data_IF_303621392109
#
_entry.id   IF_303621392109
#
_cell.length_a   1.000
_cell.length_b   1.000
_cell.length_c   1.000
_cell.angle_alpha   90.00
_cell.angle_beta   90.00
_cell.angle_gamma   90.00
#
_symmetry.space_group_name_H-M   'P 1'
#
loop_
_entity.id
_entity.type
_entity.pdbx_description
1 polymer ?
#
# COMPACT_ATOMS: atom_id res chain seq x y z
N UNK A 1 -20.79 -25.80 -16.31
CA UNK A 1 -21.86 -25.45 -17.03
C UNK A 1 -23.07 -25.89 -16.51
N UNK A 2 -24.00 -24.96 -16.06
CA UNK A 2 -25.83 -25.34 -16.17
C UNK A 2 -26.17 -25.37 -17.67
N UNK A 3 -27.60 -25.76 -17.77
CA UNK A 3 -28.01 -26.13 -18.56
C UNK A 3 -28.38 -24.29 -19.32
N UNK A 4 -28.20 -23.33 -18.70
CA UNK A 4 -28.12 -21.97 -19.07
C UNK A 4 -26.46 -20.99 -19.45
N UNK A 5 -25.95 -21.41 -19.21
CA UNK A 5 -24.54 -20.81 -20.07
C UNK A 5 -23.55 -20.30 -18.87
N UNK A 6 -24.09 -20.60 -17.54
CA UNK A 6 -23.01 -19.62 -16.35
C UNK A 6 -22.31 -20.44 -15.92
N UNK A 7 -21.05 -19.64 -15.37
CA UNK A 7 -20.26 -20.62 -14.84
C UNK A 7 -20.14 -20.57 -13.59
N UNK A 8 -19.83 -21.58 -13.17
CA UNK A 8 -20.12 -21.83 -11.52
C UNK A 8 -18.85 -22.17 -10.83
N UNK A 9 -18.21 -21.52 -9.82
CA UNK A 9 -16.59 -21.85 -9.30
C UNK A 9 -16.85 -23.24 -8.65
N UNK A 10 -16.08 -24.33 -8.96
CA UNK A 10 -15.93 -25.74 -8.68
C UNK A 10 -15.64 -25.76 -7.05
N UNK A 11 -15.25 -24.80 -6.67
CA UNK A 11 -14.91 -25.13 -5.34
C UNK A 11 -16.11 -24.59 -4.17
N UNK A 12 -17.01 -23.55 -4.63
CA UNK A 12 -17.67 -22.51 -3.56
C UNK A 12 -19.47 -22.75 -3.97
N UNK A 13 -19.35 -23.54 -5.39
CA UNK A 13 -21.04 -22.90 -6.30
C UNK A 13 -21.62 -21.51 -6.17
N UNK A 14 -20.41 -20.88 -6.35
CA UNK A 14 -20.77 -19.49 -6.35
C UNK A 14 -20.97 -19.51 -7.87
N UNK A 15 -22.25 -18.90 -7.88
CA UNK A 15 -22.11 -18.67 -9.72
C UNK A 15 -21.30 -17.20 -9.99
N UNK A 16 -20.60 -17.05 -10.90
CA UNK A 16 -19.86 -15.72 -11.39
C UNK A 16 -20.57 -15.00 -12.53
N UNK A 17 -20.99 -14.01 -12.34
CA UNK A 17 -22.00 -13.66 -13.87
C UNK A 17 -21.43 -13.58 -14.66
N UNK A 18 -21.90 -13.72 -15.47
CA UNK A 18 -22.02 -13.30 -17.54
C UNK A 18 -21.88 -11.78 -17.08
N UNK A 19 -20.50 -10.95 -17.45
CA UNK A 19 -21.11 -9.99 -18.45
C UNK A 19 -20.30 -10.41 -19.97
N UNK A 20 -20.97 -11.05 -20.71
CA UNK A 20 -20.89 -11.30 -21.80
C UNK A 20 -21.40 -10.51 -22.70
N UNK A 21 -20.27 -9.66 -23.81
CA UNK A 21 -20.60 -9.28 -25.39
C UNK A 21 -19.43 -9.63 -26.20
N UNK A 22 -17.95 -9.47 -25.09
CA UNK A 22 -16.75 -9.19 -25.98
C UNK A 22 -15.47 -9.94 -25.40
N UNK A 23 -15.55 -9.55 -24.59
CA UNK A 23 -14.03 -10.09 -24.08
C UNK A 23 -13.81 -11.66 -23.08
N UNK A 24 -13.80 -12.47 -23.46
CA UNK A 24 -12.98 -14.02 -22.94
C UNK A 24 -12.09 -13.56 -21.47
N UNK A 25 -10.94 -12.45 -22.09
CA UNK A 25 -9.88 -12.50 -21.12
C UNK A 25 -10.56 -11.58 -19.82
N UNK A 26 -11.60 -10.85 -19.51
CA UNK A 26 -12.14 -10.02 -18.51
C UNK A 26 -12.97 -11.16 -17.73
N UNK A 27 -13.80 -12.15 -18.37
CA UNK A 27 -14.05 -13.09 -17.95
C UNK A 27 -13.44 -14.21 -17.10
N UNK A 28 -11.94 -14.72 -17.87
CA UNK A 28 -11.55 -15.04 -17.33
C UNK A 28 -10.82 -14.55 -15.96
N UNK A 29 -9.86 -13.34 -16.18
CA UNK A 29 -9.71 -12.55 -14.85
C UNK A 29 -10.19 -12.61 -13.76
N UNK A 30 -11.59 -12.06 -14.19
CA UNK A 30 -12.66 -12.49 -12.84
C UNK A 30 -12.58 -14.09 -12.44
N UNK A 31 -12.86 -15.02 -12.94
CA UNK A 31 -12.42 -15.99 -12.03
C UNK A 31 -11.72 -16.92 -11.33
N UNK A 32 -10.17 -16.22 -12.24
CA UNK A 32 -9.03 -16.25 -11.86
C UNK A 32 -8.68 -15.47 -10.43
N UNK A 33 -9.34 -13.93 -10.55
CA UNK A 33 -9.38 -13.40 -9.29
C UNK A 33 -10.17 -14.09 -7.73
N UNK A 34 -11.30 -14.61 -8.76
CA UNK A 34 -12.14 -15.39 -7.43
C UNK A 34 -11.68 -16.51 -6.85
N UNK A 35 -10.97 -17.31 -7.89
CA UNK A 35 -9.90 -18.57 -7.10
C UNK A 35 -9.20 -17.97 -6.08
N UNK A 36 -8.41 -17.78 -6.63
CA UNK A 36 -6.99 -16.29 -6.06
C UNK A 36 -7.76 -16.09 -4.36
N UNK A 37 -8.73 -15.16 -4.39
CA UNK A 37 -9.09 -14.15 -3.53
C UNK A 37 -9.75 -15.22 -1.95
N UNK A 38 -10.51 -15.92 -2.57
CA UNK A 38 -11.56 -16.44 -2.18
C UNK A 38 -11.11 -18.15 -1.69
N UNK A 39 -10.32 -18.79 -2.66
CA UNK A 39 -9.64 -20.04 -2.42
C UNK A 39 -8.10 -20.33 -2.07
N UNK A 40 -7.45 -18.96 -2.73
CA UNK A 40 -6.31 -19.24 -2.17
C UNK A 40 -6.02 -19.91 -3.47
N UNK A 41 -6.08 -20.18 -4.77
CA UNK A 41 -5.48 -21.18 -5.50
C UNK A 41 -5.63 -19.99 -6.91
N UNK A 42 -4.36 -20.53 -7.36
CA UNK A 42 -3.84 -20.24 -9.01
C UNK A 42 -3.86 -20.77 -9.41
N UNK A 43 -4.77 -20.72 -10.87
CA UNK A 43 -4.91 -21.42 -12.47
C UNK A 43 -4.02 -21.04 -12.97
N UNK A 44 -3.46 -21.71 -14.20
CA UNK A 44 -2.50 -21.82 -15.28
C UNK A 44 -3.61 -20.80 -16.51
N UNK A 45 -2.78 -19.79 -17.02
CA UNK A 45 -3.78 -18.48 -18.18
C UNK A 45 -3.73 -19.75 -19.44
N UNK A 46 -5.25 -19.69 -19.46
CA UNK A 46 -5.99 -20.45 -21.11
C UNK A 46 -5.99 -19.32 -22.24
N UNK A 47 -5.24 -19.58 -23.52
CA UNK A 47 -5.24 -19.43 -24.51
C UNK A 47 -6.73 -18.76 -25.59
N UNK A 48 -7.32 -19.77 -24.99
CA UNK A 48 -9.21 -19.82 -25.31
C UNK A 48 -9.86 -20.02 -24.83
N UNK A 49 -11.54 -19.75 -25.23
CA UNK A 49 -12.50 -20.28 -24.51
C UNK A 49 -12.73 -21.56 -24.29
N UNK A 50 -12.49 -22.37 -25.15
CA UNK A 50 -12.36 -24.20 -25.16
C UNK A 50 -11.54 -24.60 -23.97
N UNK A 51 -10.25 -24.23 -23.93
CA UNK A 51 -9.66 -24.86 -23.26
C UNK A 51 -9.73 -24.27 -21.63
N UNK A 52 -10.62 -23.85 -21.87
CA UNK A 52 -11.08 -23.36 -20.22
C UNK A 52 -12.43 -24.30 -19.89
N UNK A 53 -13.10 -24.22 -20.98
CA UNK A 53 -14.13 -24.51 -20.45
C UNK A 53 -13.74 -26.21 -20.08
N UNK A 54 -13.07 -27.26 -21.27
CA UNK A 54 -12.34 -28.27 -20.70
C UNK A 54 -11.69 -28.48 -19.99
N UNK A 55 -10.78 -27.41 -19.17
CA UNK A 55 -10.87 -27.44 -17.85
C UNK A 55 -11.66 -27.27 -16.87
N UNK A 56 -13.09 -26.81 -16.86
CA UNK A 56 -13.91 -26.68 -15.75
C UNK A 56 -14.38 -28.41 -16.04
N UNK A 57 -14.72 -28.55 -17.04
CA UNK A 57 -15.55 -29.60 -17.11
C UNK A 57 -14.86 -30.87 -16.25
N UNK A 58 -13.11 -31.29 -16.29
CA UNK A 58 -12.43 -31.74 -15.53
C UNK A 58 -12.25 -31.60 -14.59
N UNK A 59 -12.69 -30.53 -14.23
CA UNK A 59 -12.48 -29.97 -12.45
C UNK A 59 -13.59 -29.98 -11.51
N UNK A 60 -13.74 -31.39 -10.89
CA UNK A 60 -14.60 -31.33 -9.82
C UNK A 60 -14.16 -31.21 -8.42
N UNK A 61 -13.02 -30.95 -7.91
CA UNK A 61 -12.57 -30.89 -6.27
C UNK A 61 -11.20 -30.90 -6.54
N UNK A 62 -10.99 -30.08 -5.24
CA UNK A 62 -9.39 -30.08 -4.99
C UNK A 62 -8.59 -30.96 -4.38
N UNK A 63 -9.66 -32.58 -4.09
CA UNK A 63 -9.07 -33.58 -3.35
C UNK A 63 -8.97 -34.58 -4.89
N UNK A 64 -9.60 -34.27 -5.78
CA UNK A 64 -9.44 -34.98 -7.50
C UNK A 64 -8.44 -34.45 -7.76
N UNK A 65 -7.65 -32.87 -7.63
CA UNK A 65 -6.94 -32.44 -8.67
C UNK A 65 -5.61 -32.71 -7.49
N UNK A 66 -5.86 -33.14 -6.56
CA UNK A 66 -4.30 -33.66 -5.93
C UNK A 66 -4.06 -34.63 -5.96
N UNK A 67 -5.06 -36.00 -6.10
CA UNK A 67 -5.32 -37.27 -6.40
C UNK A 67 -4.73 -37.88 -8.15
N UNK A 68 -4.51 -36.46 -8.49
CA UNK A 68 -3.79 -36.74 -10.10
C UNK A 68 -2.79 -35.91 -10.11
N UNK A 69 -2.13 -35.53 -9.36
CA UNK A 69 -0.82 -34.84 -8.99
C UNK A 69 -1.08 -33.70 -10.24
N UNK A 70 -2.33 -33.30 -10.22
CA UNK A 70 -2.47 -31.63 -10.92
C UNK A 70 -2.66 -30.64 -9.74
N UNK A 71 -2.33 -30.71 -8.35
CA UNK A 71 -2.42 -29.76 -8.04
C UNK A 71 -1.34 -30.00 -6.33
N UNK A 72 -0.52 -28.95 -6.39
CA UNK A 72 0.23 -28.55 -5.66
C UNK A 72 0.18 -27.69 -4.64
N UNK A 73 1.03 -27.85 -3.34
CA UNK A 73 0.91 -27.00 -2.11
C UNK A 73 2.19 -25.48 -2.43
N UNK A 74 2.04 -24.16 -2.35
CA UNK A 74 3.14 -23.53 -2.69
C UNK A 74 2.57 -22.32 -1.59
N UNK A 75 3.93 -22.77 -0.65
CA UNK A 75 3.70 -22.30 0.56
C UNK A 75 4.99 -20.62 0.58
N UNK A 76 3.73 -19.45 0.84
CA UNK A 76 4.52 -18.19 0.37
C UNK A 76 4.99 -17.68 1.99
N UNK A 77 5.92 -17.33 2.25
CA UNK A 77 6.22 -16.74 3.71
C UNK A 77 6.98 -15.45 3.73
N UNK A 78 6.78 -14.37 4.33
CA UNK A 78 7.83 -13.30 4.28
C UNK A 78 7.15 -12.64 5.57
N UNK A 79 8.15 -12.37 6.29
CA UNK A 79 8.29 -12.36 8.20
C UNK A 79 7.61 -13.53 8.50
N UNK A 80 6.72 -13.21 9.75
CA UNK A 80 5.99 -14.26 10.49
C UNK A 80 4.73 -14.82 9.89
N UNK A 81 4.22 -14.25 8.73
CA UNK A 81 3.15 -14.42 7.85
C UNK A 81 3.56 -15.37 6.73
N UNK A 82 2.49 -16.43 6.89
CA UNK A 82 2.36 -17.87 6.29
C UNK A 82 1.58 -18.02 5.38
N UNK A 83 1.08 -17.89 4.08
CA UNK A 83 -0.10 -18.20 3.00
C UNK A 83 -0.02 -19.47 2.40
N UNK A 84 -0.44 -20.59 2.61
CA UNK A 84 -0.31 -21.42 1.30
C UNK A 84 -1.36 -21.21 0.76
N UNK A 85 -0.80 -21.64 -0.65
CA UNK A 85 -1.63 -21.80 -2.09
C UNK A 85 -1.22 -22.80 -2.77
N UNK A 86 -2.46 -23.00 -3.35
CA UNK A 86 -2.76 -24.27 -4.61
C UNK A 86 -2.47 -23.79 -5.31
N UNK A 87 -1.83 -24.36 -6.09
CA UNK A 87 -1.25 -24.08 -7.91
C UNK A 87 -1.73 -25.72 -8.55
N UNK A 88 -2.98 -25.25 -9.51
CA UNK A 88 -3.25 -26.20 -10.54
C UNK A 88 -2.17 -26.21 -11.67
N UNK A 89 -2.05 -27.38 -12.17
CA UNK A 89 -1.15 -27.61 -13.36
C UNK A 89 0.40 -26.55 -13.32
N UNK A 90 0.56 -26.67 -12.10
CA UNK A 90 2.19 -25.60 -11.91
C UNK A 90 2.98 -25.76 -13.71
N UNK A 91 2.96 -26.72 -13.84
CA UNK A 91 3.63 -27.49 -15.36
C UNK A 91 3.54 -26.61 -16.37
N UNK A 92 2.34 -26.32 -16.47
CA UNK A 92 1.98 -24.89 -17.56
C UNK A 92 2.06 -23.62 -17.28
N UNK A 93 2.91 -23.55 -15.63
CA UNK A 93 3.05 -21.97 -15.63
C UNK A 93 4.66 -21.82 -15.29
N UNK A 94 5.13 -20.81 -15.52
CA UNK A 94 6.41 -19.92 -15.34
C UNK A 94 6.75 -20.14 -14.07
N UNK A 95 7.66 -20.33 -12.92
CA UNK A 95 7.95 -19.98 -11.74
C UNK A 95 7.62 -18.80 -11.51
N UNK A 96 8.34 -18.01 -12.19
CA UNK A 96 8.35 -16.06 -12.05
C UNK A 96 7.08 -15.78 -12.22
N UNK A 97 6.04 -16.41 -13.08
CA UNK A 97 4.72 -15.68 -13.21
C UNK A 97 3.87 -16.20 -11.76
N UNK A 98 4.29 -17.25 -11.49
CA UNK A 98 3.67 -18.01 -9.99
C UNK A 98 4.18 -16.57 -8.93
N UNK A 99 5.03 -16.65 -8.81
CA UNK A 99 5.98 -15.62 -7.16
C UNK A 99 5.25 -14.46 -7.84
N UNK A 100 5.44 -14.04 -8.76
CA UNK A 100 4.77 -12.69 -8.98
C UNK A 100 3.18 -12.46 -8.85
N UNK A 101 2.10 -13.71 -8.84
CA UNK A 101 1.09 -13.60 -8.80
C UNK A 101 0.77 -13.74 -6.96
N UNK A 102 1.58 -14.57 -6.39
CA UNK A 102 1.75 -14.99 -5.04
C UNK A 102 1.81 -13.70 -4.50
N UNK A 103 2.95 -13.03 -4.92
CA UNK A 103 3.62 -11.79 -4.01
C UNK A 103 2.68 -10.70 -4.19
N UNK A 104 1.85 -10.58 -5.40
CA UNK A 104 1.12 -9.06 -5.15
C UNK A 104 -0.45 -9.69 -4.27
N UNK A 105 -0.82 -10.86 -4.25
CA UNK A 105 -1.71 -10.98 -3.78
C UNK A 105 -1.14 -11.01 -2.66
N UNK A 106 -0.46 -11.75 -2.01
CA UNK A 106 -0.49 -11.55 -0.42
C UNK A 106 -0.21 -10.28 -0.02
N UNK A 107 0.69 -9.00 -0.97
CA UNK A 107 0.57 -7.62 -0.72
C UNK A 107 -1.02 -7.06 -0.45
N UNK A 108 -2.00 -7.60 -1.78
CA UNK A 108 -3.50 -6.85 -1.33
C UNK A 108 -3.58 -7.39 -0.04
N UNK A 109 -3.77 -8.53 0.37
CA UNK A 109 -4.09 -8.92 1.55
C UNK A 109 -3.36 -7.87 3.05
N UNK A 110 -1.85 -7.72 2.63
CA UNK A 110 -1.40 -6.64 4.31
C UNK A 110 -2.29 -5.07 3.98
N UNK A 111 -2.34 -4.89 2.66
CA UNK A 111 -2.73 -3.71 2.24
C UNK A 111 -4.31 -3.29 2.77
N UNK A 112 -4.94 -4.66 2.80
CA UNK A 112 -6.39 -4.99 2.88
C UNK A 112 -6.63 -4.86 4.19
N UNK A 113 -6.16 -5.50 5.22
CA UNK A 113 -5.82 -5.74 6.55
C UNK A 113 -5.34 -3.86 7.40
N UNK A 114 -4.05 -3.62 6.54
CA UNK A 114 -3.85 -2.14 7.09
C UNK A 114 -4.69 -1.32 6.70
N UNK A 115 -5.88 -0.89 5.63
CA UNK A 115 -6.61 -0.42 5.61
C UNK A 115 -8.04 -0.71 7.21
N UNK A 116 -8.37 -1.70 6.81
CA UNK A 116 -9.09 -2.30 8.42
C UNK A 116 -8.81 -2.00 9.30
N UNK A 117 -7.33 -1.99 9.55
CA UNK A 117 -6.91 -1.20 10.93
C UNK A 117 -6.97 0.02 10.84
N UNK A 118 -6.85 0.67 10.13
CA UNK A 118 -6.99 2.45 9.73
C UNK A 118 -8.25 2.82 10.15
N UNK A 119 -9.47 1.91 10.08
CA UNK A 119 -10.71 2.27 9.84
C UNK A 119 -11.72 1.85 11.13
N UNK A 120 -10.82 0.96 11.91
CA UNK A 120 -11.05 0.58 13.22
C UNK A 120 -11.31 1.40 14.63
N UNK A 121 -12.25 1.43 14.82
CA UNK A 121 -12.93 2.39 15.57
C UNK A 121 -12.94 1.45 17.09
N UNK A 122 -12.87 0.38 16.88
CA UNK A 122 -12.89 -0.33 18.04
C UNK A 122 -11.58 -0.29 19.07
N UNK A 123 -10.11 0.69 18.43
CA UNK A 123 -9.29 0.26 19.46
C UNK A 123 -9.35 1.21 20.36
N UNK A 124 -9.01 0.48 21.48
CA UNK A 124 -8.89 1.29 22.99
C UNK A 124 -7.75 0.52 23.40
N UNK A 125 -6.47 1.81 23.89
CA UNK A 125 -5.62 1.73 24.53
C UNK A 125 -5.21 2.84 25.42
N UNK A 126 -4.17 2.51 26.39
CA UNK A 126 -3.60 3.23 27.59
C UNK A 126 -2.00 3.59 26.99
N UNK A 127 -1.57 4.78 26.80
CA UNK A 127 -0.50 5.61 26.87
C UNK A 127 0.90 4.78 27.27
N UNK A 128 1.98 4.03 26.34
CA UNK A 128 2.90 3.54 27.15
C UNK A 128 3.98 4.54 28.11
N UNK A 129 3.75 5.52 28.12
CA UNK A 129 4.36 6.52 29.06
C UNK A 129 3.41 7.37 30.24
N UNK A 130 1.79 7.18 29.81
CA UNK A 130 1.18 8.33 31.07
C UNK A 130 -0.08 7.38 30.80
N UNK A 131 -0.78 8.03 32.01
CA UNK A 131 -2.42 7.08 32.48
C UNK A 131 -3.07 7.60 30.95
N UNK A 132 -2.76 8.39 30.25
CA UNK A 132 -4.43 8.71 29.49
C UNK A 132 -4.29 7.49 28.16
N UNK A 133 -6.13 6.94 28.45
CA UNK A 133 -6.17 5.94 27.73
C UNK A 133 -7.04 6.32 26.20
N UNK A 134 -6.81 6.14 25.12
CA UNK A 134 -7.10 6.67 23.62
C UNK A 134 -8.25 5.56 23.05
N UNK A 135 -9.31 6.21 23.06
CA UNK A 135 -10.33 5.11 22.22
C UNK A 135 -11.17 5.60 20.73
N UNK A 136 -11.37 4.75 19.55
CA UNK A 136 -11.72 5.14 18.48
C UNK A 136 -10.44 4.72 17.76
N UNK A 137 -9.51 5.47 17.78
CA UNK A 137 -8.73 5.40 16.36
C UNK A 137 -7.54 5.89 17.16
N UNK A 138 -6.87 4.59 16.68
CA UNK A 138 -5.06 4.56 17.13
C UNK A 138 -4.25 5.74 16.59
N UNK A 139 -4.69 6.46 15.41
CA UNK A 139 -3.90 7.66 14.99
C UNK A 139 -3.75 8.51 16.58
N UNK A 140 -4.51 8.82 17.42
CA UNK A 140 -4.61 9.70 18.32
C UNK A 140 -3.74 9.26 19.35
N UNK A 141 -3.69 8.05 19.44
CA UNK A 141 -2.27 7.29 20.29
C UNK A 141 -1.38 7.59 19.93
N UNK A 142 -0.78 7.89 18.49
CA UNK A 142 0.51 7.88 17.89
C UNK A 142 0.58 9.32 17.82
N UNK A 143 -0.42 10.19 17.98
CA UNK A 143 0.17 11.51 17.69
C UNK A 143 0.43 11.94 19.54
N UNK A 144 0.14 11.74 20.20
CA UNK A 144 0.19 11.69 21.74
C UNK A 144 1.65 11.09 22.01
N UNK A 145 1.67 10.16 21.36
CA UNK A 145 3.28 9.60 21.65
C UNK A 145 4.25 10.10 20.92
N UNK A 146 3.75 11.23 20.28
CA UNK A 146 4.58 12.15 19.18
C UNK A 146 5.24 13.15 20.40
N UNK A 147 3.78 13.68 20.43
CA UNK A 147 3.24 15.20 20.63
C UNK A 147 3.70 15.66 21.99
N UNK A 148 3.44 14.69 23.29
CA UNK A 148 3.48 14.79 24.38
C UNK A 148 4.15 14.26 25.10
N UNK A 149 5.22 13.01 24.27
CA UNK A 149 6.36 12.36 24.60
C UNK A 149 7.54 12.12 24.28
N UNK A 150 7.72 13.03 22.99
CA UNK A 150 8.49 12.78 21.75
C UNK A 150 8.77 11.82 21.51
N UNK A 151 8.15 10.75 21.46
CA UNK A 151 8.26 9.04 21.09
C UNK A 151 7.95 8.93 19.71
N UNK A 152 8.47 8.57 18.50
CA UNK A 152 8.20 8.31 17.22
C UNK A 152 8.23 7.25 16.97
N UNK A 153 7.44 6.75 16.23
CA UNK A 153 6.85 5.26 16.05
C UNK A 153 6.91 4.89 14.64
N UNK A 154 6.63 5.98 13.71
CA UNK A 154 6.50 5.85 12.20
C UNK A 154 4.60 6.19 12.48
N UNK A 155 4.36 6.65 11.01
CA UNK A 155 3.14 7.14 10.70
C UNK A 155 2.51 5.97 10.98
N UNK A 156 1.23 6.30 11.63
CA UNK A 156 0.03 5.16 12.19
C UNK A 156 -0.12 4.31 10.63
N UNK A 157 -0.45 5.10 9.35
CA UNK A 157 -1.04 4.54 8.41
C UNK A 157 0.38 3.42 7.81
N UNK A 158 1.85 3.36 8.09
CA UNK A 158 2.62 2.61 7.40
C UNK A 158 2.75 1.27 8.70
N UNK A 159 1.68 1.56 9.57
CA UNK A 159 1.87 0.34 10.86
C UNK A 159 0.76 -0.53 10.58
N UNK A 160 0.71 -1.75 10.77
CA UNK A 160 0.48 -3.14 10.27
C UNK A 160 0.36 -3.61 12.04
N UNK A 161 -0.66 -3.96 11.81
CA UNK A 161 -0.46 -5.00 13.42
C UNK A 161 -0.27 -4.27 14.48
N UNK A 162 -0.59 -2.99 14.68
CA UNK A 162 -0.62 -2.13 15.56
C UNK A 162 -0.50 -2.34 17.24
N UNK A 163 -2.11 -3.41 17.52
CA UNK A 163 -1.72 -4.06 18.50
C UNK A 163 -1.02 -4.72 19.42
N UNK A 164 -0.34 -5.48 18.30
CA UNK A 164 1.10 -6.80 18.71
C UNK A 164 2.09 -5.51 19.10
N UNK A 165 2.19 -4.50 17.68
CA UNK A 165 3.50 -3.98 17.86
C UNK A 165 3.45 -2.99 19.38
N UNK A 166 2.56 -2.51 19.73
CA UNK A 166 2.58 -1.63 20.94
C UNK A 166 2.48 -3.03 22.03
N UNK A 167 2.36 -3.69 22.08
CA UNK A 167 2.37 -4.97 23.17
C UNK A 167 3.98 -5.49 23.45
N UNK A 168 4.32 -5.17 22.29
CA UNK A 168 6.29 -6.04 22.28
C UNK A 168 6.47 -4.34 22.68
N UNK A 169 6.50 -3.11 22.44
CA UNK A 169 7.01 -2.63 23.43
C UNK A 169 6.75 -2.12 24.73
N UNK A 170 5.28 -2.36 25.00
CA UNK A 170 4.51 -2.10 26.37
C UNK A 170 5.68 -2.90 27.32
N UNK A 171 5.71 -4.67 26.53
CA UNK A 171 6.73 -5.34 27.43
C UNK A 171 8.09 -5.66 27.31
N UNK A 172 9.17 -4.90 26.60
CA UNK A 172 10.38 -4.19 26.78
C UNK A 172 10.31 -3.10 27.95
N UNK A 173 9.30 -2.08 28.00
CA UNK A 173 9.41 -1.32 28.87
C UNK A 173 8.66 -1.90 30.11
N UNK A 174 8.16 -2.32 30.36
CA UNK A 174 7.52 -3.14 31.71
C UNK A 174 8.93 -4.16 31.98
N UNK A 175 9.17 -4.39 31.55
CA UNK A 175 11.00 -5.75 31.45
C UNK A 175 12.59 -4.21 31.92
N UNK A 176 11.89 -2.70 32.13
CA UNK A 176 12.95 -1.62 32.14
C UNK A 176 13.75 -2.03 30.67
N UNK A 177 13.90 -2.40 29.84
CA UNK A 177 14.70 -2.62 28.60
C UNK A 177 14.66 -0.97 28.31
N UNK A 178 15.62 -0.48 27.63
CA UNK A 178 15.86 0.78 26.80
C UNK A 178 15.41 0.26 25.21
N UNK A 179 14.27 1.09 24.42
CA UNK A 179 13.78 0.39 23.25
C UNK A 179 15.00 0.74 22.05
N UNK A 180 15.45 1.54 22.40
CA UNK A 180 17.09 1.95 21.21
C UNK A 180 18.18 0.77 21.59
N UNK A 181 19.00 1.13 22.71
CA UNK A 181 20.26 0.04 23.19
C UNK A 181 19.70 -1.41 23.27
N UNK A 182 19.06 -1.75 23.68
CA UNK A 182 17.86 -2.79 25.00
C UNK A 182 18.81 -3.06 25.73
N UNK A 183 19.70 -2.10 26.96
CA UNK A 183 20.29 -1.97 28.19
C UNK A 183 18.72 -2.42 29.00
N UNK A 184 18.90 -3.13 30.05
CA UNK A 184 18.32 -2.96 31.07
C UNK A 184 18.26 -2.06 32.46
N UNK A 185 18.03 -1.80 33.02
CA UNK A 185 17.79 -0.41 33.71
C UNK A 185 16.64 -1.09 35.31
N UNK A 186 17.45 -0.30 36.53
CA UNK A 186 16.85 -0.85 38.08
C UNK A 186 15.42 -0.63 37.88
N UNK A 187 14.91 0.97 37.19
CA UNK A 187 14.00 1.31 37.57
C UNK A 187 13.35 2.08 36.49
N UNK A 188 12.35 2.38 36.44
CA UNK A 188 11.22 3.58 35.53
C UNK A 188 12.49 5.00 35.64
N UNK A 189 12.64 5.21 36.26
CA UNK A 189 12.63 6.54 36.54
C UNK A 189 14.42 6.84 35.78
N UNK A 190 14.97 5.95 35.85
CA UNK A 190 16.46 5.98 35.29
C UNK A 190 16.29 5.26 33.67
N UNK A 191 15.20 4.52 34.09
CA UNK A 191 14.86 4.27 32.13
C UNK A 191 15.00 5.59 31.39
N UNK A 192 13.85 6.10 31.89
CA UNK A 192 13.08 7.43 31.60
C UNK A 192 14.24 8.31 31.26
N UNK A 193 15.03 8.40 31.87
CA UNK A 193 16.21 9.54 32.05
C UNK A 193 17.46 9.23 31.27
N UNK A 194 17.45 7.96 31.51
CA UNK A 194 18.37 7.84 30.09
C UNK A 194 18.35 7.26 28.32
N UNK A 195 16.86 7.44 28.40
CA UNK A 195 16.22 7.50 27.05
C UNK A 195 16.07 9.37 26.89
N UNK A 196 15.78 9.85 27.81
CA UNK A 196 15.68 11.44 27.62
C UNK A 196 17.20 11.77 27.46
N UNK A 197 18.39 11.29 27.94
CA UNK A 197 19.55 12.31 28.18
C UNK A 197 20.39 11.50 26.40
N UNK A 198 20.49 10.41 26.25
CA UNK A 198 20.53 9.73 25.07
C UNK A 198 19.99 9.90 23.72
N UNK A 199 18.79 10.23 23.65
CA UNK A 199 18.07 10.83 22.36
C UNK A 199 17.68 9.44 22.19
N UNK A 200 17.10 8.69 23.29
CA UNK A 200 17.22 7.24 23.00
C UNK A 200 15.56 6.84 22.82
N UNK A 201 14.74 7.93 22.57
CA UNK A 201 12.79 7.80 22.48
C UNK A 201 12.40 7.79 21.14
N UNK A 202 13.13 6.68 20.53
CA UNK A 202 13.04 6.21 19.01
C UNK A 202 13.11 4.65 19.59
N UNK A 203 13.06 3.70 18.23
CA UNK A 203 13.56 2.53 18.03
C UNK A 203 14.83 2.42 17.54
N UNK A 204 15.24 1.20 17.98
CA UNK A 204 16.53 0.70 16.97
C UNK A 204 16.14 0.50 15.39
N UNK A 205 16.77 1.70 14.49
CA UNK A 205 15.97 1.49 13.18
C UNK A 205 16.94 0.02 12.51
N UNK A 206 18.04 -0.39 13.56
CA UNK A 206 19.21 -1.49 13.01
C UNK A 206 18.02 -3.09 13.58
N UNK A 207 17.21 -2.47 14.44
CA UNK A 207 16.69 -3.88 14.96
C UNK A 207 15.69 -4.47 13.86
N UNK A 208 16.03 -5.66 13.54
CA UNK A 208 14.96 -5.98 12.60
C UNK A 208 13.71 -6.61 12.71
N UNK A 209 13.40 -7.27 14.35
CA UNK A 209 12.27 -6.97 14.85
C UNK A 209 10.57 -6.66 14.34
N UNK A 210 11.23 -5.46 14.50
CA UNK A 210 10.17 -4.25 14.04
C UNK A 210 9.82 -3.98 12.65
N UNK A 211 10.46 -4.72 11.74
CA UNK A 211 10.48 -4.58 9.97
C UNK A 211 8.92 -5.50 9.86
N UNK A 212 8.60 -6.25 10.34
CA UNK A 212 7.39 -6.40 10.20
C UNK A 212 6.03 -5.97 10.36
N UNK A 213 6.46 -5.10 11.40
CA UNK A 213 5.26 -4.21 11.77
C UNK A 213 5.08 -2.91 10.56
N UNK A 214 6.05 -2.86 9.98
CA UNK A 214 6.01 -1.88 8.57
C UNK A 214 5.43 -1.88 7.50
N UNK A 215 4.31 -1.70 6.94
CA UNK A 215 3.95 -1.97 5.51
C UNK A 215 5.14 -1.22 4.83
N UNK A 216 5.86 -0.45 4.57
CA UNK A 216 7.16 -0.27 3.43
C UNK A 216 8.22 -1.52 3.10
N UNK A 217 8.01 -2.03 4.63
CA UNK A 217 8.91 -3.73 4.34
C UNK A 217 8.18 -4.62 3.60
N UNK A 218 6.95 -4.59 3.64
CA UNK A 218 6.20 -5.06 2.58
C UNK A 218 5.85 -5.30 1.32
N UNK A 219 6.12 -4.19 0.74
CA UNK A 219 6.10 -3.53 -0.50
C UNK A 219 7.31 -3.61 -1.17
N UNK A 220 8.67 -3.78 -0.48
CA UNK A 220 9.72 -4.24 -1.03
C UNK A 220 10.04 -5.70 -1.23
N UNK A 221 10.35 -6.10 -2.45
CA UNK A 221 10.45 -7.35 -2.34
C UNK A 221 12.35 -7.30 -2.17
N UNK A 222 12.66 -7.61 -1.52
CA UNK A 222 14.23 -8.12 -1.14
C UNK A 222 15.65 -6.98 -1.19
N UNK A 223 14.46 -5.77 -0.98
CA UNK A 223 15.06 -4.43 -0.76
C UNK A 223 15.03 -3.61 0.15
N UNK A 224 15.73 -3.17 1.28
CA UNK A 224 15.81 -2.30 2.14
C UNK A 224 15.22 -0.86 1.47
N UNK A 225 14.11 0.02 2.05
CA UNK A 225 13.54 1.24 1.65
C UNK A 225 14.50 2.02 1.54
N UNK A 226 15.79 2.08 2.37
CA UNK A 226 16.96 2.62 1.93
C UNK A 226 17.87 2.52 0.43
N UNK A 227 17.67 1.36 -0.09
CA UNK A 227 18.25 0.66 -1.36
C UNK A 227 17.56 1.67 -2.60
N UNK A 228 15.50 1.28 -2.05
CA UNK A 228 15.02 1.84 -3.29
C UNK A 228 14.98 3.33 -3.50
N UNK A 229 15.15 4.44 -1.66
CA UNK A 229 15.18 5.32 -1.87
C UNK A 229 16.52 5.89 -2.85
N UNK A 230 18.01 4.98 -2.56
CA UNK A 230 18.88 5.77 -3.30
C UNK A 230 18.71 5.37 -4.79
N UNK A 231 17.84 4.33 -5.37
CA UNK A 231 17.81 4.19 -6.50
C UNK A 231 16.76 5.30 -7.30
N UNK A 232 15.64 5.70 -6.23
CA UNK A 232 14.94 6.61 -6.97
C UNK A 232 15.71 8.24 -7.22
N UNK A 233 17.09 8.45 -6.05
CA UNK A 233 17.50 9.40 -6.21
C UNK A 233 18.64 9.91 -7.13
N UNK A 234 18.83 8.40 -7.91
CA UNK A 234 19.61 8.36 -9.08
C UNK A 234 18.77 9.37 -10.13
N UNK A 235 17.36 9.82 -10.32
CA UNK A 235 16.83 10.76 -10.60
C UNK A 235 16.51 12.19 -10.46
N UNK A 236 17.30 12.45 -9.22
CA UNK A 236 17.31 13.64 -8.50
C UNK A 236 18.50 13.86 -7.45
N UNK A 237 19.35 15.23 -8.64
CA UNK A 237 20.66 15.62 -8.06
C UNK A 237 20.50 15.90 -6.45
N UNK A 238 21.73 15.32 -6.03
CA UNK A 238 22.07 15.73 -4.83
C UNK A 238 21.56 16.82 -3.61
N UNK A 239 20.75 16.71 -2.72
CA UNK A 239 21.08 16.78 -1.44
C UNK A 239 20.78 16.27 0.17
N UNK A 240 21.79 16.03 0.67
CA UNK A 240 22.16 15.90 1.68
C UNK A 240 20.63 14.19 2.08
N UNK A 241 21.61 13.16 2.53
CA UNK A 241 21.00 12.57 3.74
C UNK A 241 21.30 12.74 5.11
N UNK A 242 19.71 13.35 5.24
CA UNK A 242 19.23 13.03 6.62
C UNK A 242 17.90 13.17 6.87
N UNK A 243 17.27 11.65 7.52
CA UNK A 243 15.91 11.66 7.89
C UNK A 243 15.63 11.96 9.17
N UNK A 244 16.18 12.86 9.60
CA UNK A 244 15.91 14.06 10.68
C UNK A 244 15.18 15.36 10.36
N UNK A 245 15.09 15.39 8.80
CA UNK A 245 13.81 16.73 7.77
C UNK A 245 12.18 16.02 8.76
N UNK A 246 12.01 15.21 9.24
CA UNK A 246 10.50 15.22 9.85
C UNK A 246 10.49 15.70 11.29
N UNK A 247 11.86 16.20 11.77
CA UNK A 247 11.31 16.86 12.67
C UNK A 247 11.15 18.47 12.22
N UNK A 248 10.07 18.84 12.30
CA UNK A 248 9.70 20.01 12.10
C UNK A 248 10.08 20.99 13.36
N UNK A 249 11.18 21.63 12.99
CA UNK A 249 11.62 22.92 13.91
C UNK A 249 10.39 23.62 14.13
N UNK A 250 9.93 23.31 15.72
CA UNK A 250 8.65 24.59 15.76
C UNK A 250 8.47 26.01 15.52
N UNK A 251 9.80 26.73 14.59
CA UNK A 251 9.23 28.00 14.42
C UNK A 251 9.25 28.43 13.40
N UNK A 252 9.07 27.84 12.28
CA UNK A 252 8.97 27.97 11.03
C UNK A 252 7.07 27.57 10.44
N UNK A 253 6.52 28.82 10.60
CA UNK A 253 5.16 28.83 9.63
C UNK A 253 5.37 28.29 8.52
N UNK A 254 6.12 27.31 8.16
CA UNK A 254 6.57 26.93 7.09
C UNK A 254 5.82 25.98 6.20
N UNK A 255 5.79 26.40 4.69
CA UNK A 255 5.00 26.56 3.88
C UNK A 255 5.29 24.70 3.37
N UNK A 256 4.12 24.02 4.42
CA UNK A 256 3.63 22.93 3.85
C UNK A 256 3.27 23.30 2.02
N UNK A 257 3.98 23.83 0.59
CA UNK A 257 3.84 23.61 -0.09
C UNK A 257 3.40 22.44 -1.25
N UNK A 258 2.17 22.43 -1.73
CA UNK A 258 2.12 21.42 -2.32
C UNK A 258 1.86 21.23 -3.81
N UNK A 259 2.50 20.61 -4.56
CA UNK A 259 2.81 20.88 -5.66
C UNK A 259 1.89 20.79 -7.02
N UNK A 260 1.66 21.38 -8.08
CA UNK A 260 0.71 21.04 -9.13
C UNK A 260 0.92 19.71 -10.34
N UNK A 261 0.26 19.06 -10.63
CA UNK A 261 0.68 17.78 -11.43
C UNK A 261 1.44 18.18 -12.80
N UNK A 262 0.57 18.95 -13.37
CA UNK A 262 1.05 19.80 -14.46
C UNK A 262 2.09 20.65 -14.87
N UNK A 263 1.88 22.06 -14.03
CA UNK A 263 2.72 23.02 -13.96
C UNK A 263 3.57 23.16 -13.01
N UNK A 264 4.30 24.08 -12.92
CA UNK A 264 5.09 24.54 -11.37
C UNK A 264 4.64 25.23 -10.37
N UNK A 265 3.38 25.33 -10.72
CA UNK A 265 2.58 25.97 -9.81
C UNK A 265 2.96 25.61 -8.13
N UNK A 266 3.10 25.81 -7.30
CA UNK A 266 2.70 25.63 -5.42
C UNK A 266 2.52 26.54 -4.72
N UNK A 267 1.63 25.45 -4.16
CA UNK A 267 0.80 26.53 -2.72
C UNK A 267 0.02 25.75 -1.65
N UNK A 268 -0.60 26.18 -1.04
CA UNK A 268 -1.07 25.50 0.07
C UNK A 268 -2.37 24.42 -0.92
N UNK A 269 -2.47 23.28 -0.22
CA UNK A 269 -3.52 22.31 -0.45
C UNK A 269 -4.48 22.73 -1.15
N UNK A 270 -5.87 23.71 -0.41
CA UNK A 270 -6.48 24.04 -0.79
C UNK A 270 -6.32 25.08 -2.54
N UNK A 271 -5.56 25.96 -2.34
CA UNK A 271 -5.19 26.51 -3.61
C UNK A 271 -4.64 25.62 -4.77
N UNK A 272 -4.32 24.48 -4.67
CA UNK A 272 -3.69 23.51 -5.60
C UNK A 272 -5.35 22.55 -6.18
N UNK A 273 -6.24 23.05 -4.75
CA UNK A 273 -7.14 22.01 -5.29
C UNK A 273 -7.86 22.63 -6.80
N UNK A 274 -7.75 24.00 -6.04
CA UNK A 274 -8.92 25.19 -6.91
C UNK A 274 -8.01 25.31 -8.19
N UNK A 275 -6.51 25.48 -8.36
CA UNK A 275 -6.00 25.74 -9.36
C UNK A 275 -5.80 24.36 -10.28
N UNK A 276 -6.04 23.50 -9.29
CA UNK A 276 -6.36 22.21 -10.59
C UNK A 276 -7.62 22.22 -11.52
N UNK A 277 -8.25 22.28 -10.68
CA UNK A 277 -9.87 22.69 -11.38
C UNK A 277 -10.32 24.28 -12.46
N UNK A 278 -9.43 25.05 -12.18
CA UNK A 278 -9.40 25.69 -12.41
C UNK A 278 -8.68 26.33 -14.29
N UNK A 279 -7.37 25.99 -14.00
CA UNK A 279 -6.40 25.68 -15.07
C UNK A 279 -6.00 24.57 -15.67
N UNK A 280 -6.64 23.60 -15.08
CA UNK A 280 -6.40 22.22 -16.06
C UNK A 280 -7.69 21.21 -15.94
N UNK A 281 -8.69 22.07 -15.61
CA UNK A 281 -9.94 21.03 -15.86
C UNK A 281 -9.95 19.76 -15.06
N UNK A 282 -8.67 19.72 -13.92
CA UNK A 282 -9.03 18.58 -13.15
C UNK A 282 -9.43 18.41 -12.19
N UNK A 283 -10.19 17.65 -11.78
CA UNK A 283 -11.27 17.81 -10.65
C UNK A 283 -10.16 16.65 -9.76
N UNK A 284 -9.15 17.06 -8.49
CA UNK A 284 -9.07 16.18 -7.46
C UNK A 284 -10.07 15.42 -6.46
N UNK A 285 -11.06 16.28 -6.24
CA UNK A 285 -12.14 15.45 -5.23
C UNK A 285 -12.38 14.05 -6.06
N UNK A 286 -12.46 14.00 -6.97
CA UNK A 286 -12.31 12.22 -7.48
C UNK A 286 -11.65 11.32 -7.16
N UNK A 287 -9.88 12.14 -6.60
CA UNK A 287 -9.28 10.74 -5.84
C UNK A 287 -9.67 10.96 -4.78
N UNK A 288 -10.03 12.00 -3.77
CA UNK A 288 -10.63 12.23 -2.56
C UNK A 288 -11.74 11.53 -2.21
N UNK A 289 -12.64 11.00 -3.23
CA UNK A 289 -13.78 10.14 -3.13
C UNK A 289 -13.58 8.75 -2.99
N UNK A 290 -12.17 8.59 -3.44
CA UNK A 290 -11.65 6.63 -3.44
C UNK A 290 -12.13 6.29 -1.76
N UNK A 291 -12.62 5.23 -1.38
CA UNK A 291 -12.64 4.61 0.02
C UNK A 291 -11.52 4.25 0.22
N UNK A 292 -10.66 3.63 -0.38
CA UNK A 292 -9.37 2.96 -0.42
C UNK A 292 -8.02 4.18 -0.25
N UNK A 293 -7.78 4.34 1.14
CA UNK A 293 -6.45 5.03 1.24
C UNK A 293 -4.92 4.86 0.73
N UNK A 294 -4.64 4.05 0.63
CA UNK A 294 -3.71 3.26 -0.20
C UNK A 294 -4.05 3.51 -1.13
N UNK A 295 -4.79 3.82 -1.72
CA UNK A 295 -5.51 3.60 -3.64
C UNK A 295 -5.21 4.96 -3.93
N UNK A 296 -5.58 5.77 -3.08
CA UNK A 296 -5.11 7.32 -2.92
C UNK A 296 -3.61 7.82 -2.73
N UNK A 297 -3.20 7.24 -2.28
CA UNK A 297 -1.44 7.66 -2.15
C UNK A 297 -1.32 6.95 -3.64
N UNK A 298 -1.39 5.83 -4.04
CA UNK A 298 -0.97 5.17 -5.25
C UNK A 298 -1.15 5.35 -6.32
N UNK A 299 -2.70 6.55 -6.58
CA UNK A 299 -2.87 6.42 -8.01
C UNK A 299 -1.92 8.48 -7.96
N UNK A 300 -1.95 9.00 -6.71
CA UNK A 300 -1.59 10.59 -6.54
C UNK A 300 -0.10 10.10 -7.48
N UNK A 301 0.88 9.08 -6.92
CA UNK A 301 2.39 8.82 -7.19
C UNK A 301 2.40 8.26 -9.13
N UNK A 302 1.49 7.73 -8.94
CA UNK A 302 1.28 6.97 -10.36
C UNK A 302 1.34 8.29 -11.44
N UNK A 303 0.05 9.17 -11.33
CA UNK A 303 -0.06 10.76 -12.00
C UNK A 303 1.19 11.38 -11.88
N UNK A 304 2.11 11.28 -10.98
CA UNK A 304 3.24 12.12 -10.88
C UNK A 304 4.29 11.26 -11.31
N UNK A 305 4.72 10.07 -11.27
CA UNK A 305 5.78 9.30 -12.09
C UNK A 305 5.32 9.34 -13.51
N UNK A 306 4.26 9.46 -13.83
CA UNK A 306 3.94 9.62 -15.39
C UNK A 306 4.09 10.92 -15.99
N UNK A 307 4.05 11.90 -15.26
CA UNK A 307 4.04 13.35 -15.61
C UNK A 307 5.65 13.44 -15.65
N UNK A 308 6.36 13.26 -14.86
CA UNK A 308 7.79 13.21 -14.84
C UNK A 308 8.52 12.39 -15.93
N UNK A 309 7.92 11.02 -16.79
CA UNK A 309 8.78 10.47 -17.66
C UNK A 309 7.84 10.68 -19.08
N UNK A 310 7.03 11.97 -19.34
CA UNK A 310 6.60 12.41 -20.34
C UNK A 310 5.63 11.81 -21.06
N UNK A 311 4.73 10.45 -19.65
CA UNK A 311 3.78 9.66 -20.35
C UNK A 311 2.72 9.84 -19.93
N UNK A 312 1.47 9.71 -20.55
CA UNK A 312 0.18 9.81 -20.47
C UNK A 312 -0.06 9.02 -19.28
N UNK A 313 -0.74 9.77 -18.41
CA UNK A 313 -1.50 8.96 -17.23
C UNK A 313 -2.85 7.81 -17.62
N UNK A 314 -3.35 8.23 -18.47
CA UNK A 314 -4.38 7.63 -18.90
C UNK A 314 -4.58 6.72 -19.98
N UNK A 315 -3.59 6.96 -21.69
CA UNK A 315 -3.42 6.10 -22.41
C UNK A 315 -2.10 5.35 -22.74
N UNK A 316 -1.16 5.78 -21.80
CA UNK A 316 -0.22 5.51 -21.55
C UNK A 316 0.68 5.96 -22.76
N UNK A 317 0.57 6.34 -23.88
CA UNK A 317 1.22 7.18 -24.60
C UNK A 317 2.67 7.77 -24.50
N UNK A 318 3.65 8.31 -24.84
CA UNK A 318 4.90 8.86 -24.23
C UNK A 318 5.28 9.62 -25.32
N UNK A 319 5.52 10.68 -24.84
CA UNK A 319 5.87 11.68 -25.23
C UNK A 319 7.36 12.46 -25.17
N UNK A 320 7.76 13.17 -26.59
CA UNK A 320 8.89 13.71 -26.31
C UNK A 320 9.64 15.06 -25.14
N UNK A 321 8.26 15.76 -25.10
CA UNK A 321 8.45 16.46 -23.85
C UNK A 321 7.36 16.73 -22.95
N UNK A 322 7.37 17.54 -21.92
CA UNK A 322 6.33 17.40 -20.72
C UNK A 322 5.34 18.49 -21.62
N UNK A 323 5.74 19.34 -22.71
CA UNK A 323 4.82 20.46 -23.63
C UNK A 323 3.54 19.34 -24.27
N UNK A 324 4.30 18.60 -25.16
CA UNK A 324 3.25 17.69 -25.89
C UNK A 324 2.20 16.98 -24.90
N UNK A 325 3.00 16.43 -24.19
CA UNK A 325 1.79 15.28 -23.26
C UNK A 325 1.07 16.77 -22.79
N UNK A 326 1.20 17.73 -22.17
CA UNK A 326 0.01 18.75 -22.10
C UNK A 326 -1.04 18.99 -22.76
N UNK A 327 -0.25 19.24 -24.50
CA UNK A 327 -1.30 19.39 -25.12
C UNK A 327 -2.42 18.03 -25.51
N UNK A 328 -1.54 16.63 -25.46
CA UNK A 328 -2.38 15.56 -25.76
C UNK A 328 -3.54 15.29 -24.58
N UNK A 329 -2.93 15.75 -23.52
CA UNK A 329 -4.02 15.56 -22.24
C UNK A 329 -5.26 16.35 -22.44
N UNK A 330 -5.31 17.29 -22.95
CA UNK A 330 -6.01 18.70 -22.82
C UNK A 330 -7.18 18.45 -24.37
N UNK A 331 -5.94 18.18 -25.41
CA UNK A 331 -6.88 17.47 -26.48
C UNK A 331 -7.59 16.05 -26.70
N UNK A 332 -7.17 15.39 -25.79
CA UNK A 332 -8.50 14.13 -25.65
C UNK A 332 -8.98 14.02 -24.58
N UNK A 333 -8.81 14.89 -23.74
CA UNK A 333 -10.29 15.15 -22.14
C UNK A 333 -8.98 14.08 -21.53
N UNK A 334 -8.24 13.73 -21.15
CA UNK A 334 -7.69 12.49 -20.26
C UNK A 334 -7.27 13.40 -19.46
N UNK A 335 -6.96 14.59 -19.12
CA UNK A 335 -6.50 15.29 -18.00
C UNK A 335 -7.95 15.68 -17.26
N UNK A 336 -9.27 15.48 -17.49
CA UNK A 336 -10.25 14.80 -16.76
C UNK A 336 -10.45 13.79 -16.22
N UNK A 337 -9.78 12.54 -16.76
CA UNK A 337 -10.22 10.88 -16.23
C UNK A 337 -9.29 10.90 -15.53
N UNK A 338 -9.20 9.37 -14.64
CA UNK A 338 -8.31 9.15 -13.60
C UNK A 338 -8.54 7.50 -14.34
N UNK A 339 -6.97 7.62 -14.32
CA UNK A 339 -6.15 6.06 -14.69
C UNK A 339 -6.97 4.49 -14.02
N UNK A 340 -7.30 3.85 -14.73
CA UNK A 340 -7.81 2.46 -14.46
C UNK A 340 -6.73 1.75 -13.21
N UNK A 341 -7.14 1.76 -12.11
CA UNK A 341 -7.11 0.93 -10.80
C UNK A 341 -5.61 -0.36 -11.51
N UNK A 342 -5.62 -1.00 -12.26
CA UNK A 342 -4.81 -1.88 -12.99
C UNK A 342 -3.45 -1.29 -13.70
N UNK A 343 -3.31 0.03 -13.84
CA UNK A 343 -2.05 0.54 -14.11
C UNK A 343 -1.28 1.57 -12.64
N UNK A 344 -2.09 1.67 -11.82
CA UNK A 344 -1.38 2.27 -10.70
C UNK A 344 -1.49 1.09 -9.29
N UNK A 345 -2.26 0.50 -9.51
CA UNK A 345 -2.23 -0.83 -8.44
C UNK A 345 -0.95 -1.62 -8.57
N UNK A 346 0.17 -0.95 -7.80
CA UNK A 346 1.64 -1.36 -7.88
C UNK A 346 1.83 -0.92 -7.04
N UNK A 347 3.08 -1.87 -5.96
CA UNK A 347 3.61 -1.36 -5.03
C UNK A 347 4.74 -0.14 -5.01
N UNK A 348 5.03 -0.12 -6.14
CA UNK A 348 5.75 0.89 -6.84
C UNK A 348 5.21 2.42 -6.55
N UNK A 349 4.09 2.66 -6.80
CA UNK A 349 3.39 3.79 -6.47
C UNK A 349 2.89 3.90 -5.04
N UNK A 350 3.03 3.39 -4.30
CA UNK A 350 2.97 3.67 -2.57
C UNK A 350 4.12 4.30 -2.26
N UNK A 351 5.05 4.56 -2.66
CA UNK A 351 6.34 5.78 -2.25
C UNK A 351 6.16 7.07 -2.96
N UNK A 352 6.17 8.15 -2.24
CA UNK A 352 6.32 9.65 -2.84
C UNK A 352 6.95 9.92 -4.09
N UNK A 353 6.83 9.97 -5.25
CA UNK A 353 7.79 10.19 -6.43
C UNK A 353 8.36 11.44 -6.15
N UNK A 354 7.87 12.39 -5.66
CA UNK A 354 8.30 13.99 -4.90
C UNK A 354 8.95 14.04 -3.44
N UNK A 355 9.88 14.50 -2.92
CA UNK A 355 10.44 14.45 -1.95
C UNK A 355 9.49 15.81 -1.58
N UNK A 356 9.61 16.98 -1.80
CA UNK A 356 9.57 18.30 -1.42
C UNK A 356 7.90 18.49 -1.95
N UNK A 357 6.76 17.31 -2.03
CA UNK A 357 5.56 17.78 -2.17
C UNK A 357 4.74 17.12 -1.11
N UNK A 358 4.18 18.43 -0.45
CA UNK A 358 3.79 17.68 1.08
C UNK A 358 2.00 17.01 0.66
N UNK A 359 1.88 17.12 -0.84
CA UNK A 359 -0.23 17.00 -1.17
C UNK A 359 -0.39 15.35 -0.54
N UNK A 360 0.58 14.56 -0.06
CA UNK A 360 0.40 12.79 0.65
C UNK A 360 -0.39 13.53 1.69
N UNK A 361 -0.09 14.55 2.27
CA UNK A 361 -0.33 14.30 4.10
C UNK A 361 -1.23 14.83 4.01
N UNK A 362 -2.05 15.94 2.96
CA UNK A 362 -3.52 16.68 3.41
C UNK A 362 -4.72 15.03 2.86
N UNK A 363 -4.80 13.59 2.20
CA UNK A 363 -5.35 13.29 1.78
C UNK A 363 -6.27 12.61 3.42
N UNK A 364 -6.12 12.91 4.35
CA UNK A 364 -7.14 12.93 5.49
C UNK A 364 -8.09 13.89 6.14
N UNK A 365 -7.70 14.69 5.82
CA UNK A 365 -8.79 16.40 6.01
C UNK A 365 -9.61 16.55 5.37
N UNK A 366 -10.11 15.57 4.46
CA UNK A 366 -11.36 16.08 3.97
C UNK A 366 -12.40 15.55 4.31
N UNK A 367 -12.58 14.52 5.28
CA UNK A 367 -13.40 13.17 5.60
C UNK A 367 -14.25 14.38 7.12
N UNK A 368 -13.83 15.21 7.47
CA UNK A 368 -14.81 15.95 8.49
C UNK A 368 -15.58 16.53 8.44
N UNK A 369 -15.91 17.27 6.90
CA UNK A 369 -17.19 17.91 6.56
C UNK A 369 -18.27 17.85 6.01
N UNK A 370 -18.61 16.37 7.40
CA UNK A 370 -20.39 16.02 6.99
C UNK A 370 -21.57 15.70 8.45
#
# INVERSE_FOLDING_TARGET
MDDHGKIICFICNKELKEHCDDLFEEFFRSYEQHMLNNHLIVIPKFESVDEFFDFLQHCHSLDQLQSEDRCTQFMFKKFDKIVNYFLIDPQQMNETTIKNIVEKHFLQKILNEAQKQRNDDSFSRMCLFCRKTFNENRSQLFDHLYNDHNFFLGHPDNIVDANEFLDIIENKLKKLLCLYCEREFKNWNVLKEHMRKKGHKTLNHNNREYDRFYLINYLCNDKHWKQIKKENDFYIDNTNDDWNDWIADDDDDGKLDCLCFFCPYKNKFDNIRQHLMDEHDFNFDQILSIDDFYDRIMIINFIRKNMLTNQCYYCRDTFANKQYLIEHLGNTEHMTKLPAKEFYHSPEYYFPALDDDCLLMFLDDCCDDN
#
